data_IF_707045923044
#
_entry.id   IF_707045923044
#
_cell.length_a   1.000
_cell.length_b   1.000
_cell.length_c   1.000
_cell.angle_alpha   90.00
_cell.angle_beta   90.00
_cell.angle_gamma   90.00
#
_symmetry.space_group_name_H-M   'P 1'
#
loop_
_entity.id
_entity.type
_entity.pdbx_description
1 polymer ?
#
# COMPACT_ATOMS: atom_id res chain seq x y z
N UNK A 1 -15.95 5.26 14.56
CA UNK A 1 -17.01 5.95 15.96
C UNK A 1 -15.96 6.47 16.78
N UNK A 2 -14.26 6.17 17.07
CA UNK A 2 -13.58 6.74 18.23
C UNK A 2 -13.32 8.42 17.57
N UNK A 3 -13.20 8.43 16.23
CA UNK A 3 -12.50 10.01 15.73
C UNK A 3 -14.04 11.07 16.37
N UNK A 4 -14.74 10.06 15.90
CA UNK A 4 -16.71 10.93 15.95
C UNK A 4 -16.38 11.82 17.51
N UNK A 5 -16.04 10.74 18.21
CA UNK A 5 -16.51 10.69 19.42
C UNK A 5 -15.32 11.95 20.13
N UNK A 6 -14.13 11.60 19.64
CA UNK A 6 -13.22 12.64 20.10
C UNK A 6 -13.96 14.22 19.99
N UNK A 7 -13.85 14.35 18.17
CA UNK A 7 -14.69 15.92 17.79
C UNK A 7 -16.09 16.39 18.75
N UNK A 8 -16.92 15.59 18.98
CA UNK A 8 -17.59 15.71 20.28
C UNK A 8 -17.52 16.59 21.51
N UNK A 9 -16.08 16.28 22.19
CA UNK A 9 -16.22 16.93 23.14
C UNK A 9 -15.60 17.97 22.63
N UNK A 10 -16.16 19.44 23.31
CA UNK A 10 -15.94 20.51 23.00
C UNK A 10 -14.34 20.57 24.12
N UNK A 11 -13.18 20.72 23.06
CA UNK A 11 -11.75 20.99 23.82
C UNK A 11 -11.39 22.33 22.93
N UNK A 12 -10.19 22.51 23.26
CA UNK A 12 -9.74 23.37 22.92
C UNK A 12 -8.34 22.68 21.53
N UNK A 13 -7.69 21.85 22.25
CA UNK A 13 -6.81 20.56 21.77
C UNK A 13 -7.22 19.36 21.39
N UNK A 14 -6.87 18.78 20.59
CA UNK A 14 -7.21 17.37 19.66
C UNK A 14 -6.19 16.45 19.34
N UNK A 15 -6.31 15.49 20.05
CA UNK A 15 -5.20 14.63 19.69
C UNK A 15 -5.62 13.51 18.72
N UNK A 16 -5.38 13.19 17.61
CA UNK A 16 -5.46 11.74 16.64
C UNK A 16 -4.48 11.49 16.72
N UNK A 17 -4.69 9.83 16.83
CA UNK A 17 -3.41 8.96 16.65
C UNK A 17 -3.76 7.86 16.01
N UNK A 18 -2.81 8.04 14.87
CA UNK A 18 -3.85 7.21 13.41
C UNK A 18 -4.71 7.50 13.00
N UNK A 19 -5.54 8.30 13.12
CA UNK A 19 -6.86 7.91 12.59
C UNK A 19 -6.84 7.68 11.30
N UNK A 20 -6.12 7.22 10.54
CA UNK A 20 -6.41 6.21 9.00
C UNK A 20 -6.05 4.99 9.20
N UNK A 21 -6.03 4.46 10.20
CA UNK A 21 -5.71 3.15 10.57
C UNK A 21 -6.89 2.56 10.12
N UNK A 22 -6.95 1.39 9.42
CA UNK A 22 -7.98 0.40 9.44
C UNK A 22 -9.03 0.94 8.37
N UNK A 23 -8.59 2.51 7.73
CA UNK A 23 -9.72 2.87 7.20
C UNK A 23 -9.21 2.71 5.47
N UNK A 24 -10.19 2.53 4.75
CA UNK A 24 -10.09 2.77 3.15
C UNK A 24 -9.94 4.36 3.04
N UNK A 25 -9.03 4.23 1.41
CA UNK A 25 -8.72 5.36 1.24
C UNK A 25 -10.14 6.83 0.69
N UNK A 26 -11.45 6.10 0.88
CA UNK A 26 -12.45 7.05 1.16
C UNK A 26 -12.68 7.84 2.73
N UNK A 27 -12.97 6.78 3.17
CA UNK A 27 -12.68 7.11 4.80
C UNK A 27 -11.56 7.98 5.42
N UNK A 28 -10.28 7.42 4.66
CA UNK A 28 -9.23 8.14 5.27
C UNK A 28 -9.29 9.44 5.11
N UNK A 29 -9.72 9.82 3.52
CA UNK A 29 -9.60 11.40 3.33
C UNK A 29 -11.26 11.67 3.62
N UNK A 30 -12.00 11.59 3.64
CA UNK A 30 -13.38 11.82 4.48
C UNK A 30 -12.85 12.10 6.54
N UNK A 31 -12.19 11.57 7.01
CA UNK A 31 -11.53 11.81 7.77
C UNK A 31 -10.77 12.82 7.87
N UNK A 32 -9.71 12.91 7.11
CA UNK A 32 -8.70 14.17 6.94
C UNK A 32 -9.54 15.70 6.75
N UNK A 33 -10.59 15.26 5.92
CA UNK A 33 -11.08 16.57 5.68
C UNK A 33 -12.05 16.92 6.53
N UNK A 34 -12.51 16.42 7.81
CA UNK A 34 -13.04 16.64 8.97
C UNK A 34 -11.94 17.51 10.04
N UNK A 35 -10.79 16.78 10.23
CA UNK A 35 -9.74 16.96 10.91
C UNK A 35 -8.96 18.21 10.52
N UNK A 36 -8.98 18.24 8.96
CA UNK A 36 -8.49 19.96 8.37
C UNK A 36 -9.43 20.91 8.77
N UNK A 37 -11.53 20.59 8.67
CA UNK A 37 -11.90 21.69 9.00
C UNK A 37 -11.91 21.74 10.36
N UNK A 38 -11.90 21.03 11.26
CA UNK A 38 -11.52 20.97 13.18
C UNK A 38 -10.39 22.21 12.92
N UNK A 39 -9.22 22.20 12.49
CA UNK A 39 -8.23 22.55 12.61
C UNK A 39 -8.20 23.90 12.35
N UNK A 40 -9.01 24.74 11.67
CA UNK A 40 -9.30 26.13 11.49
C UNK A 40 -9.85 26.77 12.43
N UNK A 41 -10.23 26.06 13.63
CA UNK A 41 -11.03 26.64 14.70
C UNK A 41 -9.93 26.42 16.26
N UNK A 42 -9.45 25.24 16.04
CA UNK A 42 -9.00 24.31 17.00
C UNK A 42 -7.40 23.96 17.03
N UNK A 43 -6.86 23.79 17.98
CA UNK A 43 -5.05 23.31 17.66
C UNK A 43 -5.47 21.71 17.23
N UNK A 44 -4.57 21.22 16.90
CA UNK A 44 -5.25 19.65 16.48
C UNK A 44 -3.63 19.42 16.26
N UNK A 45 -3.24 17.91 16.97
CA UNK A 45 -2.05 17.42 16.90
C UNK A 45 -2.63 15.57 16.26
N UNK A 46 -1.89 15.24 15.31
CA UNK A 46 -1.99 14.49 14.56
C UNK A 46 -0.62 13.87 14.18
N UNK A 47 -1.05 12.32 14.66
CA UNK A 47 0.31 11.62 14.62
C UNK A 47 -0.35 10.36 13.45
N UNK A 48 0.46 10.12 12.35
CA UNK A 48 0.30 9.25 11.00
C UNK A 48 1.17 8.42 10.45
N UNK A 49 1.33 7.81 10.16
CA UNK A 49 2.25 6.80 9.17
C UNK A 49 1.72 6.57 7.33
N UNK A 50 0.40 7.27 7.04
CA UNK A 50 -0.09 7.67 5.91
C UNK A 50 0.88 8.93 5.49
N UNK A 51 2.16 8.74 4.77
CA UNK A 51 2.66 10.48 4.35
C UNK A 51 1.60 11.04 3.71
N UNK A 52 0.69 10.52 2.76
CA UNK A 52 -0.12 11.08 1.66
C UNK A 52 -1.08 11.90 2.34
N UNK A 53 -1.82 10.73 3.43
CA UNK A 53 -2.42 11.67 4.27
C UNK A 53 -2.35 12.66 5.55
N UNK A 54 -0.53 12.32 5.73
CA UNK A 54 0.17 13.49 6.80
C UNK A 54 -0.02 14.96 5.15
N UNK A 55 0.53 14.34 4.25
CA UNK A 55 0.52 15.99 3.40
C UNK A 55 -0.73 16.94 3.33
N UNK A 56 -1.53 16.15 3.63
CA UNK A 56 -3.27 16.74 3.15
C UNK A 56 -3.28 17.58 4.82
N UNK A 57 -2.92 16.36 5.81
CA UNK A 57 -3.67 16.95 7.29
C UNK A 57 -2.26 18.23 7.88
N UNK A 58 -1.25 18.41 7.98
CA UNK A 58 -0.47 18.77 8.63
C UNK A 58 -0.10 20.19 7.71
N UNK A 59 0.37 21.09 8.81
CA UNK A 59 1.14 22.66 8.38
C UNK A 59 2.43 22.43 8.58
N UNK A 60 2.88 21.94 10.00
CA UNK A 60 3.93 21.40 10.19
C UNK A 60 4.46 20.18 10.91
N UNK A 61 5.29 19.18 10.92
CA UNK A 61 5.29 18.11 11.27
C UNK A 61 6.65 18.20 12.12
N UNK A 62 6.60 17.30 13.24
CA UNK A 62 7.67 16.63 13.75
C UNK A 62 8.05 15.58 13.44
N UNK A 63 9.35 15.22 12.83
CA UNK A 63 9.99 13.48 12.97
C UNK A 63 10.76 12.78 14.28
N UNK A 64 9.73 11.91 14.23
CA UNK A 64 10.40 10.80 15.27
C UNK A 64 11.38 10.15 14.92
N UNK A 65 13.23 10.08 15.39
CA UNK A 65 13.55 8.96 14.40
C UNK A 65 14.47 8.30 16.39
N UNK A 66 15.32 7.02 15.98
CA UNK A 66 15.74 6.48 16.81
C UNK A 66 15.62 4.98 16.73
N UNK A 67 16.05 4.25 17.73
CA UNK A 67 15.62 2.64 18.00
C UNK A 67 14.80 1.94 18.39
N UNK A 68 13.85 1.72 18.04
CA UNK A 68 12.46 0.63 18.34
C UNK A 68 12.94 0.14 19.49
N UNK A 69 12.36 0.14 20.86
CA UNK A 69 12.07 -0.35 21.86
C UNK A 69 13.50 0.21 22.66
N UNK A 70 14.45 1.06 22.55
CA UNK A 70 15.35 1.85 22.90
C UNK A 70 15.08 3.14 23.09
N UNK A 71 14.77 4.12 21.86
CA UNK A 71 14.87 5.32 22.17
C UNK A 71 14.39 6.07 20.88
N UNK A 72 13.63 7.16 21.56
CA UNK A 72 13.09 7.98 20.40
C UNK A 72 13.31 9.64 20.15
N UNK A 73 13.85 10.40 19.20
CA UNK A 73 13.88 11.69 19.19
C UNK A 73 13.22 12.43 18.44
N UNK A 74 12.44 13.57 18.99
CA UNK A 74 11.98 14.43 17.85
C UNK A 74 12.96 15.17 17.66
N UNK A 75 12.66 15.92 16.28
CA UNK A 75 13.40 16.52 15.51
C UNK A 75 12.49 17.73 15.64
N UNK A 76 13.46 19.05 15.04
CA UNK A 76 12.79 20.68 15.24
C UNK A 76 11.61 20.42 14.43
N UNK A 77 10.16 21.57 14.65
CA UNK A 77 9.21 21.23 13.58
C UNK A 77 9.95 21.82 11.82
N UNK A 78 9.08 21.20 11.15
CA UNK A 78 9.80 21.44 10.00
C UNK A 78 7.96 21.85 8.99
N UNK A 79 8.26 22.43 7.72
CA UNK A 79 6.71 22.57 6.75
C UNK A 79 6.88 21.22 6.46
N UNK A 80 5.64 20.63 6.35
CA UNK A 80 4.92 19.15 5.85
C UNK A 80 5.69 18.73 4.79
N UNK A 81 6.23 19.27 3.75
CA UNK A 81 6.58 18.88 2.71
C UNK A 81 8.35 18.48 3.21
N UNK A 82 9.01 19.68 3.62
CA UNK A 82 10.71 19.58 3.82
C UNK A 82 10.51 18.52 4.93
N UNK A 83 9.78 18.23 5.83
CA UNK A 83 9.75 16.69 6.79
C UNK A 83 9.56 15.83 5.84
N UNK A 84 8.35 15.52 5.18
CA UNK A 84 8.58 15.04 4.08
C UNK A 84 9.49 14.29 3.38
N UNK A 85 10.30 14.96 2.70
CA UNK A 85 11.70 15.25 1.45
C UNK A 85 12.69 14.62 2.80
N UNK A 86 12.78 15.33 3.76
CA UNK A 86 13.63 14.34 4.77
C UNK A 86 13.78 13.53 5.65
N UNK A 87 12.50 12.97 5.82
CA UNK A 87 12.10 11.46 5.93
C UNK A 87 12.32 10.48 4.99
N UNK A 88 12.04 11.04 3.55
CA UNK A 88 12.33 9.89 2.66
C UNK A 88 13.52 9.81 1.92
N UNK A 89 14.41 11.15 2.44
CA UNK A 89 16.30 11.11 2.41
C UNK A 89 17.00 10.31 3.15
N UNK A 90 15.97 10.14 4.38
CA UNK A 90 17.14 9.05 5.53
C UNK A 90 17.82 9.86 6.50
N UNK A 91 17.69 10.71 6.04
CA UNK A 91 19.04 11.83 6.53
C UNK A 91 18.30 12.94 7.67
N UNK A 92 18.42 13.61 8.51
CA UNK A 92 18.43 14.49 9.18
C UNK A 92 19.50 15.28 9.46
N UNK A 93 19.64 16.55 8.01
CA UNK A 93 20.93 17.25 8.30
C UNK A 93 21.06 18.02 9.57
N UNK A 94 19.95 19.13 9.89
CA UNK A 94 20.28 19.75 11.09
C UNK A 94 20.59 18.95 12.26
N UNK A 95 19.93 18.02 12.44
CA UNK A 95 20.05 16.95 13.73
C UNK A 95 21.37 16.27 13.70
N UNK A 96 21.75 16.01 12.24
CA UNK A 96 23.05 15.23 12.06
C UNK A 96 22.60 13.88 12.62
N UNK A 97 21.95 13.56 12.02
CA UNK A 97 21.02 12.30 12.41
C UNK A 97 20.99 11.28 11.06
N UNK A 98 21.73 10.26 11.15
CA UNK A 98 21.05 8.96 9.67
C UNK A 98 20.38 7.76 10.41
N UNK A 99 18.92 8.04 10.67
CA UNK A 99 17.91 6.97 10.63
C UNK A 99 17.83 6.14 9.53
N UNK A 100 17.94 6.16 8.04
CA UNK A 100 18.06 5.28 6.93
C UNK A 100 19.17 5.60 6.15
N UNK A 101 19.49 4.31 5.75
CA UNK A 101 21.32 4.07 5.01
C UNK A 101 20.48 4.30 3.57
N UNK A 102 19.79 4.11 3.17
CA UNK A 102 18.96 4.14 1.71
C UNK A 102 18.02 5.24 1.55
N UNK A 103 17.90 5.90 0.28
CA UNK A 103 16.98 6.88 0.35
C UNK A 103 15.80 6.01 -0.58
N UNK A 104 14.25 6.75 0.06
CA UNK A 104 13.08 6.21 -0.71
C UNK A 104 13.03 7.34 -1.89
N UNK A 105 13.47 6.26 -2.98
CA UNK A 105 12.91 7.08 -4.67
C UNK A 105 12.16 6.73 -4.88
N UNK A 106 11.30 7.94 -6.04
CA UNK A 106 9.91 7.93 -6.61
C UNK A 106 10.51 7.78 -7.91
N UNK A 107 10.04 7.02 -8.49
CA UNK A 107 10.87 6.93 -10.11
C UNK A 107 9.90 7.06 -11.38
N UNK A 108 9.66 7.96 -12.02
CA UNK A 108 9.09 8.64 -12.94
C UNK A 108 9.51 7.68 -14.01
N UNK A 109 8.93 6.56 -14.59
CA UNK A 109 9.11 5.42 -15.27
C UNK A 109 8.42 5.84 -16.90
N UNK A 110 9.04 5.65 -17.88
CA UNK A 110 9.00 5.63 -18.98
C UNK A 110 7.56 4.31 -19.09
N UNK A 111 6.33 4.60 -19.94
CA UNK A 111 5.64 3.50 -20.38
C UNK A 111 6.44 2.20 -20.82
N UNK A 112 6.39 1.06 -20.44
CA UNK A 112 7.17 0.05 -20.47
C UNK A 112 6.15 -0.01 -22.12
N UNK A 113 7.79 0.68 -23.22
CA UNK A 113 7.31 0.67 -24.92
C UNK A 113 7.41 -0.88 -25.10
N UNK A 114 5.96 -1.20 -25.67
CA UNK A 114 5.63 -2.05 -26.69
C UNK A 114 6.30 -3.39 -26.83
N UNK A 115 7.00 -4.10 -25.61
CA UNK A 115 7.42 -5.29 -25.68
C UNK A 115 6.17 -6.24 -25.75
N UNK A 116 6.03 -7.24 -26.59
CA UNK A 116 4.26 -8.03 -27.05
C UNK A 116 4.70 -8.75 -25.46
N UNK A 117 4.62 -8.25 -24.42
CA UNK A 117 4.18 -8.68 -23.45
C UNK A 117 3.18 -9.70 -23.53
N UNK A 118 3.56 -11.53 -23.39
CA UNK A 118 2.09 -12.06 -23.15
C UNK A 118 1.55 -11.73 -22.32
N UNK A 119 0.25 -12.53 -22.17
CA UNK A 119 -0.50 -12.52 -21.55
C UNK A 119 0.13 -13.75 -19.91
N UNK A 120 -0.18 -13.73 -18.92
CA UNK A 120 0.29 -14.58 -18.06
C UNK A 120 -1.50 -15.46 -17.79
N UNK A 121 -2.35 -14.26 -18.04
CA UNK A 121 -3.62 -15.01 -17.27
C UNK A 121 -4.23 -14.00 -18.45
N UNK A 122 -4.91 -14.70 -19.21
CA UNK A 122 -6.63 -13.84 -19.53
C UNK A 122 -8.02 -14.16 -18.51
N UNK A 123 -8.62 -13.36 -18.02
CA UNK A 123 -9.86 -13.95 -17.08
C UNK A 123 -10.87 -12.97 -18.14
N UNK A 124 -12.02 -13.66 -18.51
CA UNK A 124 -13.47 -13.38 -18.60
C UNK A 124 -14.16 -12.59 -17.75
N UNK A 125 -15.52 -12.24 -18.00
CA UNK A 125 -16.22 -11.93 -16.80
C UNK A 125 -16.01 -12.48 -15.73
N UNK A 126 -15.48 -12.54 -14.57
CA UNK A 126 -15.50 -13.14 -13.24
C UNK A 126 -17.05 -12.57 -12.37
N UNK A 127 -17.92 -13.45 -11.87
CA UNK A 127 -19.08 -12.79 -11.12
C UNK A 127 -18.92 -13.99 -9.74
N UNK A 128 -18.85 -13.16 -8.45
CA UNK A 128 -19.64 -13.77 -7.12
C UNK A 128 -20.66 -13.40 -6.57
N UNK A 129 -22.23 -13.94 -6.36
CA UNK A 129 -22.73 -13.83 -6.37
C UNK A 129 -23.33 -14.60 -4.64
N UNK A 130 -23.29 -13.37 -3.43
CA UNK A 130 -23.86 -13.86 -2.19
C UNK A 130 -25.09 -13.19 -1.84
N UNK A 131 -25.83 -13.70 -0.83
CA UNK A 131 -26.77 -13.67 -0.36
C UNK A 131 -27.39 -11.70 -0.42
N UNK A 132 -26.57 -10.89 0.14
CA UNK A 132 -26.63 -9.66 0.22
C UNK A 132 -25.49 -8.77 -0.95
N UNK A 133 -24.43 -9.57 -0.98
CA UNK A 133 -23.28 -9.12 -2.29
C UNK A 133 -23.31 -9.44 -3.74
N UNK A 134 -23.06 -8.58 -4.52
CA UNK A 134 -22.31 -9.12 -5.81
C UNK A 134 -21.10 -7.84 -6.29
N UNK A 135 -20.42 -9.37 -6.59
CA UNK A 135 -19.16 -8.95 -7.52
C UNK A 135 -19.59 -9.20 -8.62
N UNK A 136 -18.82 -7.98 -9.89
CA UNK A 136 -18.79 -8.45 -10.98
C UNK A 136 -17.16 -7.87 -11.53
N UNK A 137 -16.95 -8.24 -12.34
CA UNK A 137 -15.21 -8.12 -12.78
C UNK A 137 -15.26 -8.39 -14.13
N UNK A 138 -14.92 -7.15 -14.55
CA UNK A 138 -15.01 -7.08 -16.31
C UNK A 138 -13.99 -7.88 -16.88
N UNK A 139 -14.03 -8.57 -17.91
CA UNK A 139 -12.49 -8.87 -18.93
C UNK A 139 -11.34 -8.43 -18.53
N UNK A 140 -9.77 -9.75 -18.34
CA UNK A 140 -9.06 -8.26 -18.31
C UNK A 140 -7.66 -9.48 -18.31
N UNK A 141 -6.75 -8.96 -18.52
CA UNK A 141 -5.44 -9.91 -18.68
C UNK A 141 -4.38 -9.33 -17.83
N UNK A 142 -3.79 -9.89 -17.14
CA UNK A 142 -2.13 -9.92 -16.56
C UNK A 142 -0.96 -9.85 -17.50
N UNK A 143 -0.16 -9.40 -17.44
CA UNK A 143 0.83 -9.41 -18.40
C UNK A 143 1.79 -10.08 -17.04
N UNK A 144 3.00 -10.73 -18.51
CA UNK A 144 4.49 -11.50 -17.46
C UNK A 144 4.88 -10.36 -17.31
N UNK A 145 5.37 -10.62 -15.94
CA UNK A 145 6.36 -9.52 -15.17
C UNK A 145 5.74 -8.23 -14.64
N UNK A 146 4.14 -8.06 -15.15
CA UNK A 146 3.50 -6.63 -14.61
C UNK A 146 3.34 -6.77 -13.33
N UNK A 147 3.15 -6.02 -12.48
CA UNK A 147 2.95 -5.70 -10.70
C UNK A 147 1.28 -4.80 -11.54
N UNK A 148 0.37 -5.36 -11.16
CA UNK A 148 -1.25 -4.90 -10.86
C UNK A 148 -1.52 -4.21 -9.56
N UNK A 149 -1.24 -3.14 -9.03
CA UNK A 149 -2.24 -2.51 -8.53
C UNK A 149 -3.88 -2.60 -8.24
N UNK A 150 -4.54 -2.94 -6.83
CA UNK A 150 -5.74 -2.99 -6.88
C UNK A 150 -6.54 -1.79 -5.83
N UNK A 151 -6.87 -1.14 -6.17
CA UNK A 151 -7.85 0.24 -5.61
C UNK A 151 -9.28 -0.03 -5.50
N UNK A 152 -9.60 0.57 -4.31
CA UNK A 152 -11.47 0.59 -4.08
C UNK A 152 -11.58 0.78 -2.63
N UNK A 153 -12.49 1.01 -2.41
CA UNK A 153 -13.39 0.88 -1.09
C UNK A 153 -13.31 -0.17 -0.41
N UNK A 154 -13.63 -0.69 1.07
CA UNK A 154 -13.83 -1.74 1.86
C UNK A 154 -15.17 -2.17 1.08
N UNK A 155 -14.95 -3.33 1.30
CA UNK A 155 -16.35 -3.96 1.46
C UNK A 155 -17.05 -4.25 -0.12
N UNK A 156 -16.11 -3.95 -1.21
CA UNK A 156 -16.59 -3.58 -2.82
C UNK A 156 -15.96 -4.81 -3.57
N UNK A 157 -15.30 -6.00 -2.69
CA UNK A 157 -14.93 -7.26 -3.61
C UNK A 157 -13.65 -7.54 -4.03
N UNK A 158 -12.45 -6.88 -3.63
CA UNK A 158 -11.45 -6.58 -3.52
C UNK A 158 -10.17 -7.74 -3.26
N UNK A 159 -10.89 -8.58 -2.25
CA UNK A 159 -10.20 -9.60 -1.44
C UNK A 159 -10.86 -11.14 -2.35
N UNK A 160 -12.30 -10.78 -2.26
CA UNK A 160 -13.51 -11.70 -2.93
C UNK A 160 -12.82 -12.36 -4.47
N UNK A 161 -12.11 -11.14 -5.02
CA UNK A 161 -11.82 -11.24 -6.45
C UNK A 161 -10.18 -11.66 -6.42
N UNK A 162 -8.87 -11.24 -5.63
CA UNK A 162 -7.52 -12.10 -5.40
C UNK A 162 -8.19 -13.57 -4.42
N UNK A 163 -8.66 -13.90 -3.96
CA UNK A 163 -9.24 -15.08 -3.82
C UNK A 163 -9.80 -15.98 -4.86
N UNK A 164 -10.23 -15.65 -5.44
CA UNK A 164 -10.69 -16.25 -6.82
C UNK A 164 -9.53 -16.50 -7.60
N UNK A 165 -8.59 -15.98 -8.00
CA UNK A 165 -7.42 -15.49 -8.56
C UNK A 165 -6.08 -16.42 -8.05
N UNK A 166 -6.57 -16.93 -6.48
CA UNK A 166 -5.83 -17.70 -5.74
C UNK A 166 -6.42 -19.00 -5.69
N UNK A 167 -7.78 -19.16 -6.38
CA UNK A 167 -8.17 -20.79 -6.08
C UNK A 167 -8.60 -20.74 -5.35
N UNK A 168 -8.60 -20.07 -3.91
CA UNK A 168 -8.86 -20.45 -2.81
C UNK A 168 -10.58 -20.12 -2.71
N UNK A 169 -11.24 -19.22 -3.72
CA UNK A 169 -12.62 -19.30 -3.77
C UNK A 169 -13.14 -20.07 -5.72
N UNK A 170 -14.10 -20.53 -5.45
CA UNK A 170 -14.88 -20.74 -6.74
C UNK A 170 -15.85 -19.34 -7.11
N UNK A 171 -15.61 -18.43 -8.49
CA UNK A 171 -16.80 -17.56 -8.82
C UNK A 171 -18.07 -18.54 -9.14
N UNK A 172 -19.25 -17.71 -9.38
CA UNK A 172 -20.49 -17.97 -9.18
C UNK A 172 -20.72 -18.08 -11.12
N UNK A 173 -19.85 -16.90 -11.83
CA UNK A 173 -20.10 -16.85 -13.21
C UNK A 173 -18.41 -16.80 -13.69
N UNK A 174 -18.15 -17.46 -14.87
CA UNK A 174 -16.61 -16.98 -15.27
C UNK A 174 -15.80 -18.51 -14.74
N UNK A 175 -14.38 -18.22 -15.35
CA UNK A 175 -13.66 -19.42 -14.95
C UNK A 175 -12.11 -18.83 -14.80
N UNK A 176 -10.96 -18.74 -14.09
CA UNK A 176 -10.02 -18.48 -13.85
C UNK A 176 -9.07 -19.82 -14.37
N UNK A 177 -7.85 -19.42 -15.27
CA UNK A 177 -7.41 -20.46 -15.82
C UNK A 177 -6.51 -21.06 -13.97
N UNK A 178 -6.08 -21.94 -14.11
CA UNK A 178 -5.05 -22.90 -12.65
C UNK A 178 -4.16 -23.23 -13.76
N UNK A 179 -3.74 -22.91 -15.04
CA UNK A 179 -2.62 -23.82 -15.30
C UNK A 179 -1.03 -23.45 -14.50
N UNK A 180 -1.37 -22.00 -13.83
CA UNK A 180 -0.25 -21.23 -13.16
C UNK A 180 -0.23 -21.62 -11.76
N UNK A 181 1.18 -20.88 -11.23
CA UNK A 181 1.49 -21.36 -9.54
C UNK A 181 0.74 -19.81 -9.19
N UNK A 182 0.52 -20.17 -7.88
CA UNK A 182 -0.03 -19.22 -7.03
C UNK A 182 0.78 -18.91 -5.96
N UNK A 183 1.06 -17.81 -5.40
CA UNK A 183 1.70 -17.53 -4.16
C UNK A 183 0.89 -16.48 -3.49
N UNK A 184 0.03 -16.63 -2.33
CA UNK A 184 -1.11 -15.61 -1.80
C UNK A 184 -0.84 -15.27 -0.41
N UNK A 185 -0.46 -13.74 0.40
CA UNK A 185 -0.52 -13.47 1.38
C UNK A 185 -1.97 -12.68 1.50
N UNK A 186 -2.60 -13.49 2.06
CA UNK A 186 -4.28 -13.08 3.14
C UNK A 186 -4.09 -12.00 3.28
N UNK A 187 -4.94 -11.06 3.73
CA UNK A 187 -5.41 -9.77 4.43
C UNK A 187 -5.74 -9.95 5.89
N UNK A 188 -5.72 -10.58 6.63
CA UNK A 188 -5.73 -11.42 7.91
C UNK A 188 -4.71 -12.26 7.71
N UNK A 189 -4.25 -12.67 8.61
CA UNK A 189 -3.04 -13.33 8.71
C UNK A 189 -3.10 -13.40 10.51
N UNK A 190 -2.98 -14.63 10.77
CA UNK A 190 -2.77 -14.89 12.30
C UNK A 190 -1.76 -15.73 11.83
N UNK A 191 -0.92 -16.29 13.48
CA UNK A 191 0.49 -17.12 13.58
C UNK A 191 0.01 -18.18 13.73
N UNK A 192 0.24 -19.27 12.84
CA UNK A 192 -0.17 -20.77 12.80
C UNK A 192 0.85 -21.89 12.54
N UNK A 193 1.75 -21.30 13.14
CA UNK A 193 3.40 -21.84 13.13
C UNK A 193 3.61 -22.39 14.65
N UNK A 194 3.59 -23.23 15.12
CA UNK A 194 4.17 -23.55 16.82
C UNK A 194 5.67 -23.82 16.31
N UNK A 195 6.98 -22.65 16.73
CA UNK A 195 8.52 -22.34 16.46
C UNK A 195 8.55 -21.08 16.05
N UNK A 196 10.35 -21.31 15.73
CA UNK A 196 10.60 -19.90 15.20
C UNK A 196 10.31 -19.79 13.90
N UNK A 197 10.82 -18.27 13.71
CA UNK A 197 10.53 -17.91 11.98
C UNK A 197 11.90 -18.23 11.20
N UNK A 198 12.91 -19.03 11.84
CA UNK A 198 14.17 -19.83 11.06
C UNK A 198 13.23 -21.12 10.86
N UNK A 199 13.04 -21.61 11.79
CA UNK A 199 12.39 -23.38 11.55
C UNK A 199 11.26 -23.21 10.62
N UNK A 200 9.99 -22.16 10.61
CA UNK A 200 9.02 -21.70 9.61
C UNK A 200 10.35 -21.82 7.80
N UNK A 201 10.91 -21.14 7.67
CA UNK A 201 11.69 -20.63 6.67
C UNK A 201 12.22 -22.37 6.41
N UNK A 202 12.75 -22.85 7.06
CA UNK A 202 13.67 -23.79 6.73
C UNK A 202 13.03 -25.51 6.48
N UNK A 203 11.60 -25.28 7.04
CA UNK A 203 10.41 -26.68 6.33
C UNK A 203 9.80 -26.20 5.70
N UNK A 204 9.91 -24.91 4.63
CA UNK A 204 8.90 -24.46 3.52
C UNK A 204 10.01 -23.85 2.25
N UNK A 205 11.29 -23.33 2.45
CA UNK A 205 11.90 -22.50 1.30
C UNK A 205 13.42 -23.33 1.73
N UNK A 206 14.23 -24.21 2.74
CA UNK A 206 15.24 -24.32 2.78
C UNK A 206 16.32 -23.14 1.94
N UNK A 207 16.59 -24.32 0.93
CA UNK A 207 17.50 -24.03 -0.33
C UNK A 207 17.55 -22.72 -0.87
N UNK A 208 16.07 -21.89 -0.57
CA UNK A 208 16.22 -20.52 -1.32
C UNK A 208 16.39 -19.56 0.20
N UNK A 209 15.99 -20.15 1.24
CA UNK A 209 16.80 -19.02 2.34
C UNK A 209 17.51 -18.72 2.79
N UNK A 210 18.60 -19.96 2.47
CA UNK A 210 19.97 -19.97 2.64
C UNK A 210 20.37 -19.25 1.25
N UNK A 211 19.73 -18.80 0.28
CA UNK A 211 20.59 -18.11 -0.88
C UNK A 211 20.56 -16.64 -0.29
N UNK A 212 21.64 -16.18 -1.21
CA UNK A 212 22.37 -15.09 -1.11
C UNK A 212 21.12 -13.79 -1.62
N UNK A 213 20.39 -14.23 -2.64
CA UNK A 213 19.29 -13.38 -3.13
C UNK A 213 18.07 -13.58 -2.09
N UNK A 214 17.88 -14.17 -1.24
CA UNK A 214 16.87 -13.91 0.04
C UNK A 214 17.50 -13.17 1.04
N UNK A 215 19.17 -13.53 1.44
CA UNK A 215 19.59 -12.31 2.24
C UNK A 215 19.26 -11.29 2.01
N UNK A 216 19.89 -10.66 0.58
CA UNK A 216 19.86 -9.49 0.35
C UNK A 216 18.82 -8.91 -0.66
N UNK A 217 17.69 -9.53 -1.02
CA UNK A 217 16.90 -8.69 -1.60
C UNK A 217 15.51 -8.80 -0.43
N UNK A 218 15.30 -9.46 0.54
CA UNK A 218 13.94 -10.04 1.05
C UNK A 218 14.27 -9.78 2.65
N UNK A 219 14.95 -10.75 3.30
CA UNK A 219 15.36 -10.68 4.21
C UNK A 219 16.35 -9.56 5.51
N UNK A 220 17.10 -8.90 4.28
CA UNK A 220 17.41 -7.53 5.13
C UNK A 220 16.61 -5.98 4.97
N UNK A 221 16.16 -6.11 3.58
CA UNK A 221 15.04 -5.31 3.52
C UNK A 221 13.87 -5.10 4.19
N UNK A 222 13.38 -5.86 4.11
CA UNK A 222 12.29 -6.64 5.56
C UNK A 222 12.63 -6.90 7.07
N UNK A 223 13.76 -6.50 7.37
CA UNK A 223 14.42 -6.83 8.76
C UNK A 223 14.55 -8.07 9.22
N UNK A 224 14.12 -8.96 8.85
CA UNK A 224 13.62 -10.45 9.06
C UNK A 224 14.90 -10.56 10.35
N UNK A 225 16.06 -10.31 10.07
CA UNK A 225 16.88 -11.05 11.14
C UNK A 225 16.65 -10.92 12.26
N UNK A 226 16.39 -10.18 13.01
CA UNK A 226 16.01 -9.80 14.52
C UNK A 226 14.82 -10.59 14.75
N UNK A 227 14.17 -11.29 13.80
CA UNK A 227 13.02 -11.99 13.81
C UNK A 227 13.36 -13.46 13.52
N UNK A 228 14.24 -13.82 13.17
CA UNK A 228 14.59 -15.47 12.94
C UNK A 228 14.62 -16.10 14.13
N UNK A 229 14.64 -15.72 15.53
CA UNK A 229 14.92 -16.64 16.35
C UNK A 229 13.83 -16.49 17.20
N UNK A 230 12.75 -15.55 16.67
CA UNK A 230 11.59 -15.08 17.52
C UNK A 230 10.59 -16.60 17.57
N UNK A 231 9.52 -16.47 18.22
CA UNK A 231 8.80 -17.81 17.88
C UNK A 231 7.68 -17.20 17.05
N UNK A 232 6.76 -17.53 16.22
CA UNK A 232 5.96 -17.24 15.38
C UNK A 232 4.43 -16.71 16.24
N UNK A 233 4.01 -17.69 17.24
CA UNK A 233 3.02 -17.62 18.13
C UNK A 233 2.97 -16.12 18.81
N UNK A 234 4.37 -15.34 19.13
CA UNK A 234 4.97 -14.44 19.98
C UNK A 234 5.17 -12.89 19.06
N UNK A 235 5.19 -13.16 17.62
CA UNK A 235 5.15 -11.83 17.03
C UNK A 235 4.47 -10.44 16.86
N UNK A 236 4.72 -9.39 17.02
CA UNK A 236 3.80 -8.43 16.80
C UNK A 236 3.02 -8.56 15.34
N UNK A 237 1.85 -7.56 15.45
CA UNK A 237 1.19 -7.31 14.08
C UNK A 237 1.96 -7.25 12.66
N UNK A 238 2.84 -6.19 13.09
CA UNK A 238 3.97 -5.63 12.51
C UNK A 238 5.13 -6.43 11.74
N UNK A 239 5.56 -7.14 12.78
CA UNK A 239 6.48 -7.77 12.43
C UNK A 239 6.49 -9.41 12.17
N UNK A 240 4.68 -10.24 11.94
CA UNK A 240 4.16 -11.18 11.23
C UNK A 240 4.10 -10.87 10.10
N UNK A 241 3.29 -9.58 9.59
CA UNK A 241 3.22 -8.79 8.43
C UNK A 241 4.31 -8.93 8.02
N UNK A 242 5.60 -8.67 8.36
CA UNK A 242 6.95 -8.65 7.39
C UNK A 242 7.53 -10.12 7.25
N UNK A 243 7.21 -11.36 7.74
CA UNK A 243 7.53 -12.71 8.05
C UNK A 243 6.38 -12.81 6.61
N UNK A 244 5.60 -12.55 6.78
CA UNK A 244 3.85 -13.16 5.71
C UNK A 244 4.45 -12.94 4.43
N UNK A 245 4.86 -11.54 4.25
CA UNK A 245 5.55 -10.60 3.33
C UNK A 245 6.48 -11.50 2.54
N UNK A 246 7.47 -11.72 3.48
CA UNK A 246 8.38 -12.87 3.14
C UNK A 246 8.50 -14.02 2.73
N UNK A 247 7.56 -14.84 3.31
CA UNK A 247 6.83 -16.09 2.97
C UNK A 247 6.24 -16.43 2.03
N UNK A 248 5.38 -15.15 1.31
CA UNK A 248 4.88 -15.03 0.01
C UNK A 248 5.83 -15.06 -0.91
N UNK A 249 6.58 -13.80 -0.86
CA UNK A 249 7.60 -13.85 -1.70
C UNK A 249 8.80 -15.30 -1.88
N UNK A 250 8.82 -15.78 -1.25
CA UNK A 250 10.02 -16.60 -1.07
C UNK A 250 9.49 -18.40 -1.99
N UNK A 251 8.10 -18.43 -1.93
CA UNK A 251 7.29 -19.35 -2.66
C UNK A 251 8.24 -19.30 -4.33
N UNK A 252 8.04 -20.03 -5.02
CA UNK A 252 8.15 -20.36 -6.04
C UNK A 252 6.69 -19.98 -7.38
N UNK A 253 6.47 -18.83 -7.75
CA UNK A 253 5.17 -18.55 -7.97
C UNK A 253 5.03 -17.75 -9.28
N UNK A 254 4.29 -18.20 -10.36
CA UNK A 254 4.36 -17.08 -11.48
C UNK A 254 3.45 -16.10 -11.44
N UNK A 255 2.39 -16.10 -10.42
CA UNK A 255 1.94 -14.51 -9.82
C UNK A 255 1.87 -14.49 -8.28
N UNK A 256 1.83 -13.41 -7.82
CA UNK A 256 1.99 -13.11 -6.19
C UNK A 256 0.94 -11.87 -5.91
N UNK A 257 0.41 -12.56 -5.36
CA UNK A 257 -0.97 -12.06 -4.85
C UNK A 257 -0.75 -11.33 -3.49
N UNK A 258 -0.71 -9.84 -3.29
CA UNK A 258 -0.63 -9.48 -1.70
C UNK A 258 -2.07 -8.94 -2.08
N UNK A 259 -2.51 -9.32 -0.48
CA UNK A 259 -4.06 -8.78 0.01
C UNK A 259 -3.38 -7.33 1.31
N UNK A 260 -3.24 -6.33 1.39
CA UNK A 260 -2.98 -5.37 2.50
C UNK A 260 -1.68 -5.91 2.70
N UNK A 261 -1.02 -5.67 1.91
CA UNK A 261 0.80 -5.79 2.37
C UNK A 261 1.36 -4.51 3.73
N UNK A 262 0.50 -3.16 3.40
CA UNK A 262 1.32 -2.58 4.09
C UNK A 262 -0.12 -1.93 5.91
N UNK A 263 -0.31 -2.94 5.83
CA UNK A 263 -1.45 -2.95 7.02
C UNK A 263 -0.54 -3.11 8.51
N UNK A 264 -0.73 -2.93 9.44
CA UNK A 264 0.22 -2.62 10.86
C UNK A 264 1.73 -2.09 10.68
N UNK A 265 1.99 -1.87 9.35
CA UNK A 265 3.42 -1.36 9.39
C UNK A 265 3.41 0.22 9.02
N UNK A 266 4.71 0.48 9.87
CA UNK A 266 5.11 1.92 10.00
C UNK A 266 5.32 2.61 8.73
N UNK A 267 5.56 4.21 8.53
CA UNK A 267 5.88 4.70 7.15
C UNK A 267 7.22 4.19 6.37
N UNK A 268 8.09 3.50 7.37
CA UNK A 268 9.45 3.17 6.66
C UNK A 268 8.93 1.82 6.23
N UNK A 269 8.88 0.80 7.16
CA UNK A 269 8.45 -0.64 6.78
C UNK A 269 7.64 -0.78 5.60
N UNK A 270 6.32 0.08 5.69
CA UNK A 270 5.62 -0.15 3.94
C UNK A 270 6.45 0.54 3.19
N UNK A 271 7.07 1.54 2.86
CA UNK A 271 8.12 1.79 1.60
C UNK A 271 9.22 0.71 1.47
N UNK A 272 9.55 -0.07 2.36
CA UNK A 272 10.78 -0.81 2.64
C UNK A 272 10.07 -2.12 1.54
N UNK A 273 9.23 -2.97 2.04
CA UNK A 273 8.13 -3.57 1.41
C UNK A 273 7.58 -3.59 0.39
N UNK A 274 7.23 -2.26 -0.49
CA UNK A 274 6.94 -1.58 -1.75
C UNK A 274 8.10 -2.54 -2.35
N UNK A 275 9.26 -1.45 -1.94
CA UNK A 275 10.59 -1.69 -2.72
C UNK A 275 11.12 -3.52 -3.16
N UNK A 276 10.44 -3.91 -1.60
CA UNK A 276 10.98 -5.42 -1.70
C UNK A 276 9.97 -6.51 -2.72
N UNK A 277 8.65 -5.80 -2.58
CA UNK A 277 7.80 -6.56 -4.08
C UNK A 277 8.16 -6.12 -5.23
N UNK A 278 8.78 -4.80 -5.27
CA UNK A 278 8.88 -4.62 -6.88
C UNK A 278 10.32 -5.50 -7.24
N UNK A 279 11.17 -5.01 -6.63
CA UNK A 279 12.51 -5.42 -7.09
C UNK A 279 12.72 -7.27 -6.95
N UNK A 280 11.97 -7.38 -5.97
CA UNK A 280 11.76 -9.17 -6.12
C UNK A 280 11.01 -9.68 -7.58
N UNK A 281 9.75 -8.88 -8.40
CA UNK A 281 9.40 -9.08 -9.61
C UNK A 281 10.08 -9.17 -10.87
N UNK A 282 10.60 -7.51 -10.65
CA UNK A 282 11.71 -6.98 -11.28
C UNK A 282 12.98 -8.55 -11.86
N UNK A 283 13.59 -8.45 -10.46
CA UNK A 283 14.76 -9.81 -10.21
C UNK A 283 14.30 -11.08 -10.63
N UNK A 284 13.23 -11.41 -10.72
CA UNK A 284 12.55 -12.47 -11.25
C UNK A 284 12.15 -12.93 -12.35
N UNK A 285 11.59 -11.69 -12.93
CA UNK A 285 10.87 -11.78 -14.20
C UNK A 285 9.21 -12.36 -13.78
N UNK A 286 8.34 -12.44 -12.61
CA UNK A 286 7.54 -12.68 -12.24
C UNK A 286 6.21 -11.42 -11.95
N UNK A 287 5.02 -11.95 -12.16
CA UNK A 287 3.75 -11.00 -12.03
C UNK A 287 2.93 -10.92 -10.52
N UNK A 288 2.79 -9.83 -9.75
CA UNK A 288 2.19 -9.65 -8.87
C UNK A 288 0.59 -8.84 -8.93
N UNK A 289 -0.45 -9.33 -8.00
CA UNK A 289 -1.31 -8.40 -7.61
C UNK A 289 -1.12 -7.84 -6.26
N UNK A 290 -1.70 -6.60 -5.76
CA UNK A 290 -1.17 -5.93 -4.89
C UNK A 290 -2.29 -5.16 -4.98
N UNK A 291 -3.23 -5.50 -3.62
CA UNK A 291 -4.50 -4.62 -3.14
C UNK A 291 -3.73 -3.80 -1.72
N UNK A 292 -3.94 -2.71 -2.03
CA UNK A 292 -3.59 -2.04 -0.70
C UNK A 292 -4.36 -0.23 -0.69
N UNK A 293 -4.43 0.31 -0.05
CA UNK A 293 -5.02 1.45 0.35
C UNK A 293 -4.23 2.74 0.02
N UNK A 294 -2.79 2.37 0.57
CA UNK A 294 -1.91 3.59 0.74
C UNK A 294 -1.25 3.97 -0.89
N UNK A 295 -1.19 5.12 -1.15
CA UNK A 295 -1.10 5.94 -2.14
C UNK A 295 0.40 5.57 -2.67
N UNK A 296 1.54 5.84 -2.11
CA UNK A 296 2.84 5.98 -2.01
C UNK A 296 3.28 3.90 -2.37
N UNK A 297 2.38 3.20 -2.00
CA UNK A 297 2.95 1.63 -1.42
C UNK A 297 2.52 1.39 -3.08
N UNK A 298 1.24 1.80 -3.65
CA UNK A 298 0.56 1.34 -5.08
C UNK A 298 1.63 1.64 -5.84
N UNK A 299 1.68 3.55 -6.25
CA UNK A 299 2.63 4.04 -6.59
C UNK A 299 4.45 3.17 -7.10
N UNK A 300 4.46 2.82 -6.77
CA UNK A 300 5.88 2.38 -5.86
C UNK A 300 6.11 0.64 -6.64
N UNK A 301 5.31 0.21 -6.44
CA UNK A 301 5.21 -1.09 -6.58
C UNK A 301 4.50 -1.21 -7.73
N UNK A 302 3.25 -0.88 -8.61
CA UNK A 302 2.70 -0.97 -9.47
C UNK A 302 3.01 -0.73 -11.36
N UNK A 303 2.59 -1.24 -11.86
CA UNK A 303 3.08 -0.71 -13.76
C UNK A 303 1.76 -0.24 -14.28
N UNK A 304 0.65 -0.73 -13.64
CA UNK A 304 -0.84 -0.64 -14.34
C UNK A 304 -1.98 -0.79 -12.24
N UNK A 305 -3.22 -0.76 -13.06
CA UNK A 305 -4.16 -0.56 -11.68
C UNK A 305 -5.04 -0.99 -12.14
N UNK A 306 -5.91 -1.91 -10.90
CA UNK A 306 -7.42 -1.83 -11.21
C UNK A 306 -7.99 -1.33 -10.03
N UNK A 307 -9.19 -0.89 -10.60
CA UNK A 307 -10.24 -0.18 -10.00
C UNK A 307 -11.92 -0.79 -9.83
N UNK A 308 -11.61 -0.92 -8.26
CA UNK A 308 -13.21 -1.47 -7.79
C UNK A 308 -13.93 0.29 -7.04
N UNK A 309 -15.14 -0.17 -7.66
CA UNK A 309 -16.25 0.80 -7.67
C UNK A 309 -17.68 0.10 -7.08
N UNK A 310 -18.43 0.99 -6.71
CA UNK A 310 -19.74 0.38 -6.45
C UNK A 310 -20.17 0.36 -4.93
N UNK A 311 -21.46 -0.08 -4.34
CA UNK A 311 -21.87 0.26 -3.09
C UNK A 311 -21.55 -1.24 -2.48
N UNK A 312 -20.35 -0.34 -1.49
CA UNK A 312 -20.04 -1.34 -0.38
C UNK A 312 -20.76 -2.16 0.57
N UNK A 313 -20.79 -3.29 0.77
CA UNK A 313 -21.61 -4.52 1.36
C UNK A 313 -22.36 -5.04 0.39
N UNK A 314 -22.99 -3.99 -1.05
CA UNK A 314 -23.95 -4.84 -1.64
C UNK A 314 -23.63 -5.40 -2.78
N UNK A 315 -22.97 -4.25 -4.04
CA UNK A 315 -22.66 -4.66 -5.31
C UNK A 315 -21.28 -3.94 -5.55
N UNK A 316 -20.05 -4.63 -6.06
CA UNK A 316 -18.93 -4.16 -6.71
C UNK A 316 -18.57 -4.58 -8.23
N UNK A 317 -17.65 -3.56 -8.98
CA UNK A 317 -17.52 -3.46 -9.96
C UNK A 317 -16.07 -3.34 -10.29
N UNK A 318 -15.14 -4.38 -10.73
CA UNK A 318 -13.79 -4.70 -10.57
C UNK A 318 -13.34 -3.79 -12.61
N UNK A 319 -12.49 -3.28 -12.62
CA UNK A 319 -12.51 -2.60 -14.25
C UNK A 319 -10.76 -2.49 -14.28
N UNK A 320 -10.04 -2.93 -15.18
CA UNK A 320 -8.91 -3.19 -15.38
C UNK A 320 -8.02 -4.50 -15.59
N UNK A 321 -6.95 -4.87 -15.77
CA UNK A 321 -6.19 -3.84 -15.79
C UNK A 321 -5.94 -2.64 -16.32
N UNK A 322 -6.00 -1.18 -16.11
CA UNK A 322 -5.60 -0.13 -16.42
C UNK A 322 -4.36 0.39 -16.73
N UNK A 323 -3.84 1.45 -17.37
CA UNK A 323 -2.64 2.01 -17.32
C UNK A 323 -2.71 2.67 -15.65
N UNK A 324 -1.89 2.93 -15.31
CA UNK A 324 -1.76 3.88 -13.95
C UNK A 324 -2.10 5.02 -14.23
N UNK A 325 -2.45 6.13 -15.34
CA UNK A 325 -2.82 7.38 -15.18
C UNK A 325 -4.11 7.44 -15.71
N UNK A 326 -4.70 6.45 -16.39
CA UNK A 326 -6.21 6.18 -16.80
C UNK A 326 -6.90 5.86 -15.54
N UNK A 327 -6.31 4.56 -14.88
CA UNK A 327 -6.96 4.44 -13.27
C UNK A 327 -6.96 4.99 -12.24
N UNK A 328 -5.79 5.67 -12.16
CA UNK A 328 -5.65 6.26 -11.27
C UNK A 328 -7.03 7.80 -11.03
N UNK A 329 -6.89 7.95 -12.85
CA UNK A 329 -7.53 9.32 -12.92
C UNK A 329 -9.14 8.97 -12.22
N UNK A 330 -9.59 7.59 -12.74
CA UNK A 330 -10.93 7.43 -12.68
C UNK A 330 -11.45 6.98 -11.19
N UNK A 331 -10.11 6.71 -10.31
CA UNK A 331 -10.26 5.82 -8.92
C UNK A 331 -10.29 7.72 -8.29
N UNK A 332 -9.35 8.69 -8.13
CA UNK A 332 -9.08 9.74 -7.65
C UNK A 332 -10.16 10.79 -8.23
N UNK A 333 -10.99 10.49 -9.43
CA UNK A 333 -12.20 11.49 -9.41
C UNK A 333 -13.35 11.30 -8.33
N UNK A 334 -13.68 9.95 -8.37
CA UNK A 334 -14.35 8.85 -7.30
C UNK A 334 -13.97 9.48 -5.87
N UNK A 335 -12.51 9.85 -5.10
CA UNK A 335 -12.72 10.23 -4.11
C UNK A 335 -12.36 11.66 -4.33
N UNK A 336 -12.75 12.74 -5.50
CA UNK A 336 -12.46 14.02 -5.24
C UNK A 336 -11.46 14.24 -5.22
N UNK A 337 -10.38 14.04 -5.27
CA UNK A 337 -8.66 14.34 -4.98
C UNK A 337 -7.59 14.87 -5.70
N UNK A 338 -6.65 15.30 -5.85
CA UNK A 338 -5.83 15.48 -7.02
C UNK A 338 -4.48 15.21 -6.64
N UNK A 339 -4.00 14.53 -6.98
CA UNK A 339 -2.32 14.45 -7.30
C UNK A 339 -1.43 15.00 -7.93
N UNK A 340 -0.35 15.67 -7.53
CA UNK A 340 0.67 16.16 -8.51
C UNK A 340 2.23 15.73 -8.19
N UNK A 341 3.30 15.50 -8.96
CA UNK A 341 4.29 15.04 -9.07
C UNK A 341 5.54 16.39 -7.61
N UNK A 342 6.00 16.05 -6.66
CA UNK A 342 6.50 16.97 -6.13
C UNK A 342 7.94 16.90 -6.98
N UNK A 343 8.68 18.19 -6.87
CA UNK A 343 9.54 18.83 -7.77
C UNK A 343 10.81 18.16 -7.48
N UNK A 344 10.84 17.75 -6.32
CA UNK A 344 12.46 17.42 -5.07
C UNK A 344 12.62 15.45 -5.57
N UNK A 345 11.52 15.01 -5.18
CA UNK A 345 11.41 13.98 -4.69
C UNK A 345 10.47 12.83 -5.90
N UNK A 346 9.72 13.79 -6.57
CA UNK A 346 9.13 13.26 -7.45
C UNK A 346 8.10 12.09 -7.10
N UNK A 347 8.07 12.00 -5.25
CA UNK A 347 6.72 11.80 -4.90
C UNK A 347 5.38 11.88 -5.09
N UNK A 348 4.03 10.98 -4.95
CA UNK A 348 2.75 11.59 -5.43
C UNK A 348 2.49 12.71 -3.86
N UNK A 349 2.22 14.08 -4.32
CA UNK A 349 1.88 14.66 -3.57
C UNK A 349 0.18 15.13 -3.43
N UNK A 350 -0.71 15.49 -2.77
CA UNK A 350 -1.79 15.79 -2.24
C UNK A 350 -2.10 17.25 -2.72
N UNK A 351 -2.45 17.69 -3.28
CA UNK A 351 -2.98 18.98 -3.69
C UNK A 351 -4.24 19.23 -2.13
N UNK A 352 -4.06 20.38 -1.46
CA UNK A 352 -5.18 21.03 -0.79
C UNK A 352 -6.40 21.17 -1.31
N UNK A 353 -7.89 20.79 -0.91
CA UNK A 353 -9.15 21.09 -1.83
C UNK A 353 -8.98 22.44 -1.79
N UNK A 354 -9.72 22.89 -3.01
CA UNK A 354 -10.13 24.04 -3.59
C UNK A 354 -9.11 25.38 -4.19
N UNK A 355 -7.08 24.61 -3.98
CA UNK A 355 -6.39 25.16 -4.31
C UNK A 355 -6.57 25.53 -5.39
N UNK A 356 -5.69 26.67 -6.34
CA UNK A 356 -5.69 27.00 -7.20
C UNK A 356 -5.23 25.84 -8.27
N UNK A 357 -4.26 24.77 -7.97
CA UNK A 357 -3.70 23.93 -8.92
C UNK A 357 -4.93 22.27 -9.02
N UNK A 358 -5.44 22.00 -7.66
CA UNK A 358 -6.47 21.17 -7.15
C UNK A 358 -8.07 21.51 -8.72
N UNK A 359 -8.07 22.86 -8.57
CA UNK A 359 -8.90 23.48 -9.60
C UNK A 359 -8.91 23.27 -10.85
N UNK A 360 -7.66 23.66 -11.38
CA UNK A 360 -6.82 23.52 -12.86
C UNK A 360 -6.79 21.83 -13.29
N UNK A 361 -6.64 20.95 -11.82
CA UNK A 361 -6.44 19.51 -12.45
C UNK A 361 -7.91 18.94 -12.41
N UNK A 362 -8.59 19.55 -11.59
CA UNK A 362 -10.52 18.94 -11.63
C UNK A 362 -11.21 19.37 -13.17
N UNK A 363 -10.77 20.77 -13.63
CA UNK A 363 -11.07 20.79 -14.71
C UNK A 363 -10.82 20.41 -16.14
N UNK A 364 -9.52 19.89 -15.71
CA UNK A 364 -8.74 18.99 -16.99
C UNK A 364 -9.01 17.38 -16.94
N UNK A 365 -10.12 17.02 -16.32
CA UNK A 365 -10.03 15.48 -15.76
C UNK A 365 -8.31 14.97 -15.03
N UNK A 366 -7.28 15.91 -14.80
CA UNK A 366 -5.93 15.23 -14.74
C UNK A 366 -5.62 15.50 -13.23
N UNK A 367 -6.67 14.19 -12.63
CA UNK A 367 -6.92 13.66 -11.23
C UNK A 367 -4.86 13.24 -10.95
N UNK A 368 -4.36 12.23 -11.62
CA UNK A 368 -3.15 11.83 -11.81
C UNK A 368 -2.71 12.21 -12.60
N UNK A 369 -0.81 12.79 -12.01
CA UNK A 369 -0.35 13.86 -12.65
C UNK A 369 -0.30 14.05 -14.24
N UNK A 370 0.10 15.20 -14.95
CA UNK A 370 -0.07 15.42 -16.10
C UNK A 370 1.48 15.02 -16.32
N UNK A 371 1.00 14.61 -17.53
CA UNK A 371 2.78 13.98 -18.21
C UNK A 371 3.75 15.30 -18.32
#
# INVERSE_FOLDING_TARGET
VAIAATIMKDADIYFFDEPSSYLDIYQRLRVARIIESLSKEKQVIVIEHDLAILDFLADNVYLVFGSEGAYGIYSQPRQVRQAINVYLDGYAKEENMRFRDTQIVFESRPPRANWEQFDLLEYGTIECQYPSFHLKVEPGAIKIGETVGVVGPNAIGKTTFVKVLAGVQQPTVGKIDTSFRVSYKPQYISPDFDGTVREMFDATVKDFFESGFFQSEIARPLSLKNLLEKNVMNLSGGELQRVAIASCLSREADIYLLDEPSAYLDSNQRMEAAKTVRRVMEKRGRSAMVVDHDIYFLDMVSDSIMVFSGTAGKEGLGQGPLDMRNGMNTFLADVDVTFRRDNDTNRPRINKPGSRLDREQKERGEYYYSG
#
